data_IF_497427974309
#
_entry.id   IF_497427974309
#
_cell.length_a   1.000
_cell.length_b   1.000
_cell.length_c   1.000
_cell.angle_alpha   90.00
_cell.angle_beta   90.00
_cell.angle_gamma   90.00
#
_symmetry.space_group_name_H-M   'P 1'
#
loop_
_entity.id
_entity.type
_entity.pdbx_description
1 polymer ?
2 non-polymer ?
3 water ?
#
# COMPACT_ATOMS: atom_id res chain seq x y z
N UNK A 11 -12.05 14.66 -13.54
CA UNK A 11 -11.90 13.26 -13.94
C UNK A 11 -12.13 13.10 -15.43
N UNK A 12 -11.06 12.74 -16.15
CA UNK A 12 -11.05 12.80 -17.60
C UNK A 12 -11.77 11.59 -18.19
N UNK A 13 -12.77 11.84 -19.03
CA UNK A 13 -13.41 10.79 -19.79
C UNK A 13 -12.58 10.51 -21.04
N UNK A 14 -12.19 9.26 -21.21
CA UNK A 14 -11.33 8.83 -22.31
C UNK A 14 -12.17 8.13 -23.36
N UNK A 15 -11.88 8.42 -24.64
CA UNK A 15 -12.62 7.77 -25.71
C UNK A 15 -12.00 6.40 -26.00
N UNK A 16 -12.83 5.37 -26.22
CA UNK A 16 -12.28 4.02 -26.41
C UNK A 16 -11.32 3.90 -27.58
N UNK A 17 -11.43 4.76 -28.59
CA UNK A 17 -10.49 4.74 -29.71
C UNK A 17 -9.07 5.07 -29.28
N UNK A 18 -8.88 5.64 -28.09
CA UNK A 18 -7.56 6.00 -27.61
C UNK A 18 -6.91 4.91 -26.76
N UNK A 19 -7.57 3.77 -26.57
CA UNK A 19 -7.13 2.74 -25.63
C UNK A 19 -6.96 1.43 -26.40
N UNK A 20 -5.79 0.83 -26.27
CA UNK A 20 -5.53 -0.51 -26.79
C UNK A 20 -5.05 -1.37 -25.64
N UNK A 21 -5.58 -2.59 -25.56
CA UNK A 21 -5.18 -3.54 -24.54
C UNK A 21 -4.25 -4.57 -25.17
N UNK A 22 -3.06 -4.72 -24.59
CA UNK A 22 -2.03 -5.60 -25.14
C UNK A 22 -1.91 -6.94 -24.43
N UNK A 23 -2.02 -6.96 -23.09
CA UNK A 23 -1.85 -8.20 -22.33
C UNK A 23 -2.74 -8.17 -21.10
N UNK A 24 -3.34 -9.32 -20.78
CA UNK A 24 -3.95 -9.47 -19.46
C UNK A 24 -2.86 -9.65 -18.42
N UNK A 25 -2.98 -8.94 -17.30
CA UNK A 25 -2.08 -9.13 -16.17
C UNK A 25 -2.80 -9.57 -14.91
N UNK A 26 -4.12 -9.59 -14.91
CA UNK A 26 -4.91 -10.01 -13.78
C UNK A 26 -6.34 -10.27 -14.19
N UNK A 27 -6.89 -11.42 -13.80
CA UNK A 27 -8.26 -11.77 -14.09
C UNK A 27 -9.05 -11.73 -12.79
N UNK A 28 -10.28 -11.27 -12.88
CA UNK A 28 -11.18 -11.19 -11.76
C UNK A 28 -12.57 -11.70 -12.12
N UNK A 29 -13.40 -11.83 -11.11
CA UNK A 29 -14.77 -12.23 -11.27
C UNK A 29 -15.53 -11.10 -11.88
N UNK A 30 -15.23 -9.87 -11.42
CA UNK A 30 -15.85 -8.55 -11.81
C UNK A 30 -15.29 -7.92 -13.06
N UNK A 31 -14.13 -8.36 -13.46
CA UNK A 31 -13.49 -7.76 -14.60
C UNK A 31 -12.02 -8.14 -14.60
N UNK A 32 -11.27 -7.53 -15.52
CA UNK A 32 -9.86 -7.88 -15.68
C UNK A 32 -9.01 -6.61 -15.60
N UNK A 33 -7.71 -6.84 -15.42
CA UNK A 33 -6.70 -5.78 -15.45
C UNK A 33 -5.73 -6.08 -16.58
N UNK A 34 -5.48 -5.08 -17.42
CA UNK A 34 -4.67 -5.25 -18.62
C UNK A 34 -3.52 -4.26 -18.61
N UNK A 35 -2.42 -4.64 -19.27
CA UNK A 35 -1.43 -3.70 -19.73
C UNK A 35 -1.86 -3.21 -21.11
N UNK A 36 -1.75 -1.90 -21.34
CA UNK A 36 -2.11 -1.36 -22.62
C UNK A 36 -1.41 -0.06 -22.92
N UNK A 37 -1.92 0.63 -23.93
CA UNK A 37 -1.40 1.92 -24.36
C UNK A 37 -2.54 2.92 -24.43
N UNK A 38 -2.24 4.18 -24.10
CA UNK A 38 -3.21 5.27 -24.14
C UNK A 38 -2.69 6.38 -25.04
N UNK A 39 -3.44 6.68 -26.10
CA UNK A 39 -3.16 7.83 -26.95
C UNK A 39 -3.75 9.08 -26.30
N UNK A 40 -2.92 10.09 -26.09
CA UNK A 40 -3.31 11.27 -25.34
C UNK A 40 -2.80 12.51 -26.07
N UNK A 41 -3.09 13.68 -25.48
CA UNK A 41 -2.67 14.96 -26.03
C UNK A 41 -3.12 15.13 -27.49
N UNK A 42 -4.39 14.79 -27.73
CA UNK A 42 -5.00 14.92 -29.06
C UNK A 42 -4.24 14.13 -30.12
N UNK A 43 -3.84 12.91 -29.77
CA UNK A 43 -3.18 12.01 -30.70
C UNK A 43 -1.69 12.22 -30.87
N UNK A 44 -1.08 13.17 -30.15
CA UNK A 44 0.33 13.45 -30.32
C UNK A 44 1.22 12.69 -29.34
N UNK A 45 0.66 12.06 -28.32
CA UNK A 45 1.43 11.32 -27.33
C UNK A 45 0.81 9.96 -27.10
N UNK A 46 1.62 9.03 -26.65
CA UNK A 46 1.23 7.67 -26.37
C UNK A 46 1.94 7.15 -25.16
N UNK A 47 1.21 6.63 -24.18
CA UNK A 47 1.85 6.19 -22.93
C UNK A 47 1.36 4.81 -22.50
N UNK A 48 2.22 3.99 -21.88
CA UNK A 48 1.76 2.72 -21.33
C UNK A 48 0.85 2.95 -20.14
N UNK A 49 -0.14 2.07 -19.99
CA UNK A 49 -1.16 2.22 -18.96
C UNK A 49 -1.58 0.86 -18.42
N UNK A 50 -2.17 0.87 -17.23
CA UNK A 50 -2.92 -0.27 -16.72
C UNK A 50 -4.40 0.06 -16.86
N UNK A 51 -5.19 -0.96 -17.18
CA UNK A 51 -6.60 -0.81 -17.54
C UNK A 51 -7.39 -1.85 -16.76
N UNK A 52 -8.34 -1.40 -15.96
CA UNK A 52 -9.24 -2.29 -15.22
C UNK A 52 -10.65 -2.14 -15.78
N UNK A 53 -11.31 -3.27 -16.05
CA UNK A 53 -12.64 -3.25 -16.64
C UNK A 53 -13.70 -3.67 -15.64
N UNK A 54 -14.93 -3.29 -15.93
CA UNK A 54 -16.10 -3.72 -15.15
C UNK A 54 -17.06 -4.39 -16.13
N UNK A 55 -17.25 -5.70 -15.98
CA UNK A 55 -17.97 -6.52 -16.96
C UNK A 55 -19.47 -6.29 -16.90
N UNK A 56 -20.14 -6.61 -18.00
CA UNK A 56 -21.57 -6.40 -18.10
C UNK A 56 -22.33 -7.18 -17.02
N UNK A 57 -23.41 -6.58 -16.55
CA UNK A 57 -24.18 -7.14 -15.46
C UNK A 57 -23.79 -6.64 -14.09
N UNK A 58 -22.85 -5.71 -14.00
CA UNK A 58 -22.46 -5.19 -12.69
C UNK A 58 -23.64 -4.52 -12.02
N UNK A 59 -23.63 -4.55 -10.69
CA UNK A 59 -24.70 -3.95 -9.91
C UNK A 59 -24.46 -2.46 -9.73
N UNK A 60 -25.48 -1.76 -9.23
CA UNK A 60 -25.32 -0.34 -8.92
C UNK A 60 -24.18 -0.13 -7.92
N UNK A 61 -24.12 -0.97 -6.89
CA UNK A 61 -23.05 -0.89 -5.90
C UNK A 61 -21.69 -1.07 -6.56
N UNK A 62 -21.56 -2.09 -7.41
CA UNK A 62 -20.30 -2.31 -8.10
C UNK A 62 -19.91 -1.12 -8.97
N UNK A 63 -20.88 -0.48 -9.61
CA UNK A 63 -20.59 0.70 -10.41
C UNK A 63 -20.12 1.86 -9.53
N UNK A 64 -20.85 2.12 -8.44
CA UNK A 64 -20.50 3.24 -7.58
C UNK A 64 -19.12 3.03 -6.96
N UNK A 65 -18.83 1.80 -6.52
CA UNK A 65 -17.51 1.49 -5.97
C UNK A 65 -16.42 1.64 -7.03
N UNK A 66 -16.65 1.08 -8.22
CA UNK A 66 -15.66 1.12 -9.30
C UNK A 66 -15.33 2.56 -9.68
N UNK A 67 -16.34 3.34 -10.08
CA UNK A 67 -16.11 4.73 -10.44
C UNK A 67 -15.69 5.55 -9.23
N UNK A 68 -16.10 5.14 -8.02
CA UNK A 68 -15.71 5.87 -6.84
C UNK A 68 -14.22 5.80 -6.58
N UNK A 69 -13.62 4.62 -6.79
CA UNK A 69 -12.16 4.52 -6.65
C UNK A 69 -11.45 5.45 -7.61
N UNK A 70 -11.93 5.53 -8.86
CA UNK A 70 -11.32 6.45 -9.81
C UNK A 70 -11.51 7.90 -9.37
N UNK A 71 -12.70 8.24 -8.87
CA UNK A 71 -12.95 9.61 -8.45
C UNK A 71 -12.03 10.05 -7.33
N UNK A 72 -11.75 9.14 -6.40
CA UNK A 72 -10.82 9.44 -5.31
C UNK A 72 -9.40 9.57 -5.85
N UNK A 73 -8.96 8.60 -6.66
CA UNK A 73 -7.62 8.67 -7.24
C UNK A 73 -7.41 9.97 -8.00
N UNK A 74 -8.45 10.44 -8.70
CA UNK A 74 -8.36 11.69 -9.43
C UNK A 74 -8.18 12.92 -8.57
N UNK A 75 -8.45 12.81 -7.26
CA UNK A 75 -8.26 13.92 -6.34
C UNK A 75 -6.81 14.12 -5.93
N UNK A 76 -5.93 13.17 -6.25
CA UNK A 76 -4.58 13.19 -5.73
C UNK A 76 -3.58 13.48 -6.84
N UNK A 77 -2.50 14.16 -6.47
CA UNK A 77 -1.41 14.45 -7.38
C UNK A 77 -0.14 14.40 -6.54
N UNK A 78 0.45 13.21 -6.45
CA UNK A 78 1.66 13.06 -5.67
C UNK A 78 2.50 11.96 -6.26
N UNK A 79 3.82 12.16 -6.18
CA UNK A 79 4.79 11.24 -6.74
C UNK A 79 4.61 9.82 -6.22
N UNK A 80 4.18 9.66 -4.97
CA UNK A 80 4.04 8.35 -4.35
C UNK A 80 2.61 7.86 -4.24
N UNK A 81 1.73 8.35 -5.12
CA UNK A 81 0.33 7.91 -5.21
C UNK A 81 0.07 7.57 -6.68
N UNK A 82 -0.52 6.41 -6.93
CA UNK A 82 -0.78 5.99 -8.31
C UNK A 82 -1.56 7.06 -9.07
N UNK A 83 -1.12 7.36 -10.30
CA UNK A 83 -1.73 8.42 -11.09
C UNK A 83 -2.84 7.87 -11.96
N UNK A 84 -3.99 8.53 -11.92
CA UNK A 84 -5.12 8.23 -12.78
C UNK A 84 -4.98 8.96 -14.11
N UNK A 85 -5.11 8.22 -15.21
CA UNK A 85 -5.22 8.86 -16.51
C UNK A 85 -6.65 9.25 -16.84
N UNK A 86 -7.61 8.41 -16.50
CA UNK A 86 -9.01 8.73 -16.74
C UNK A 86 -9.85 7.47 -16.71
N UNK A 87 -11.09 7.64 -17.15
CA UNK A 87 -12.07 6.56 -17.13
C UNK A 87 -12.81 6.51 -18.45
N UNK A 88 -13.31 5.32 -18.78
CA UNK A 88 -14.32 5.15 -19.82
C UNK A 88 -15.59 4.74 -19.11
N UNK A 89 -16.56 5.64 -19.06
CA UNK A 89 -17.85 5.36 -18.45
C UNK A 89 -19.00 5.37 -19.44
N UNK A 90 -18.86 6.11 -20.55
CA UNK A 90 -19.94 6.22 -21.52
C UNK A 90 -20.07 5.00 -22.40
N UNK A 91 -19.02 4.19 -22.51
CA UNK A 91 -19.00 3.00 -23.34
C UNK A 91 -18.69 1.79 -22.47
N UNK A 92 -19.05 0.62 -22.98
CA UNK A 92 -18.89 -0.62 -22.24
C UNK A 92 -17.88 -1.54 -22.93
N UNK A 93 -17.08 -2.28 -22.15
CA UNK A 93 -17.05 -2.30 -20.68
C UNK A 93 -16.47 -1.02 -20.15
N UNK A 94 -16.93 -0.59 -18.97
CA UNK A 94 -16.32 0.58 -18.36
C UNK A 94 -14.89 0.25 -17.95
N UNK A 95 -14.05 1.29 -17.93
CA UNK A 95 -12.63 1.13 -17.68
C UNK A 95 -12.10 2.24 -16.77
N UNK A 96 -11.16 1.87 -15.90
CA UNK A 96 -10.31 2.82 -15.19
C UNK A 96 -8.91 2.63 -15.74
N UNK A 97 -8.24 3.74 -16.04
CA UNK A 97 -6.94 3.73 -16.70
C UNK A 97 -5.94 4.51 -15.85
N UNK A 98 -4.88 3.85 -15.43
CA UNK A 98 -3.85 4.45 -14.59
C UNK A 98 -2.49 4.31 -15.26
N UNK A 99 -1.49 4.98 -14.68
CA UNK A 99 -0.12 4.68 -15.07
C UNK A 99 0.17 3.21 -14.82
N UNK A 100 1.10 2.66 -15.60
CA UNK A 100 1.46 1.26 -15.51
C UNK A 100 2.70 1.12 -14.65
N UNK A 101 2.61 0.30 -13.60
CA UNK A 101 3.71 0.08 -12.67
C UNK A 101 4.36 -1.26 -13.02
N UNK A 102 5.58 -1.19 -13.58
CA UNK A 102 6.16 -2.33 -14.27
C UNK A 102 6.46 -3.51 -13.35
N UNK A 103 6.75 -3.25 -12.07
CA UNK A 103 7.11 -4.30 -11.14
C UNK A 103 5.98 -4.75 -10.23
N UNK A 104 4.75 -4.28 -10.46
CA UNK A 104 3.59 -4.82 -9.78
C UNK A 104 3.58 -4.56 -8.28
N UNK A 105 2.90 -5.44 -7.56
CA UNK A 105 2.68 -5.25 -6.14
C UNK A 105 3.97 -5.44 -5.36
N UNK A 106 4.16 -4.62 -4.33
CA UNK A 106 5.42 -4.57 -3.61
C UNK A 106 5.70 -5.87 -2.85
N UNK A 107 4.68 -6.49 -2.24
CA UNK A 107 4.95 -7.71 -1.49
C UNK A 107 5.46 -8.82 -2.39
N UNK A 108 4.82 -9.00 -3.54
CA UNK A 108 5.26 -10.02 -4.49
C UNK A 108 6.63 -9.68 -5.07
N UNK A 109 6.86 -8.40 -5.38
CA UNK A 109 8.14 -7.98 -5.90
C UNK A 109 9.26 -8.33 -4.93
N UNK A 110 9.09 -7.99 -3.66
CA UNK A 110 10.11 -8.30 -2.67
C UNK A 110 10.32 -9.80 -2.54
N UNK A 111 9.24 -10.60 -2.60
CA UNK A 111 9.36 -12.05 -2.47
C UNK A 111 10.08 -12.68 -3.64
N UNK A 112 10.09 -12.02 -4.81
CA UNK A 112 10.78 -12.49 -5.98
C UNK A 112 12.19 -11.91 -6.10
N UNK A 113 12.58 -11.02 -5.18
CA UNK A 113 13.87 -10.33 -5.18
C UNK A 113 14.57 -10.47 -3.83
N UNK A 114 14.34 -11.59 -3.14
CA UNK A 114 14.79 -11.73 -1.75
C UNK A 114 16.29 -11.50 -1.62
N UNK A 115 16.66 -10.56 -0.74
CA UNK A 115 18.04 -10.27 -0.40
C UNK A 115 18.80 -9.45 -1.44
N UNK A 116 18.14 -8.97 -2.48
CA UNK A 116 18.83 -8.34 -3.60
C UNK A 116 18.98 -6.83 -3.47
N UNK A 117 18.34 -6.18 -2.51
CA UNK A 117 18.43 -4.73 -2.39
C UNK A 117 19.32 -4.34 -1.21
N UNK A 118 19.86 -3.14 -1.26
CA UNK A 118 20.61 -2.65 -0.11
C UNK A 118 19.64 -2.13 0.95
N UNK A 119 20.16 -2.00 2.17
CA UNK A 119 19.40 -1.36 3.25
C UNK A 119 18.94 0.03 2.81
N UNK A 120 19.82 0.80 2.17
CA UNK A 120 19.46 2.15 1.77
C UNK A 120 18.33 2.14 0.76
N UNK A 121 18.34 1.16 -0.14
CA UNK A 121 17.25 1.05 -1.10
C UNK A 121 15.93 0.74 -0.40
N UNK A 122 15.94 -0.21 0.53
CA UNK A 122 14.74 -0.57 1.28
C UNK A 122 14.23 0.63 2.07
N UNK A 123 15.13 1.35 2.74
CA UNK A 123 14.70 2.52 3.50
C UNK A 123 14.14 3.59 2.57
N UNK A 124 14.72 3.72 1.36
CA UNK A 124 14.21 4.68 0.40
C UNK A 124 12.81 4.32 -0.09
N UNK A 125 12.51 3.03 -0.23
CA UNK A 125 11.15 2.61 -0.55
C UNK A 125 10.20 3.01 0.55
N UNK A 126 10.60 2.82 1.81
CA UNK A 126 9.74 3.19 2.93
C UNK A 126 9.54 4.69 3.00
N UNK A 127 10.55 5.48 2.65
CA UNK A 127 10.40 6.93 2.63
C UNK A 127 9.35 7.35 1.60
N UNK A 128 9.40 6.75 0.40
CA UNK A 128 8.39 7.06 -0.60
C UNK A 128 7.00 6.69 -0.16
N UNK A 129 6.82 5.50 0.41
CA UNK A 129 5.50 5.12 0.90
C UNK A 129 5.04 6.10 1.97
N UNK A 130 5.93 6.47 2.90
CA UNK A 130 5.58 7.39 3.96
C UNK A 130 5.19 8.77 3.40
N UNK A 131 5.88 9.22 2.35
CA UNK A 131 5.53 10.50 1.74
C UNK A 131 4.13 10.44 1.12
N UNK A 132 3.82 9.35 0.42
CA UNK A 132 2.46 9.17 -0.09
C UNK A 132 1.42 9.15 1.03
N UNK A 133 1.71 8.44 2.12
CA UNK A 133 0.76 8.39 3.23
C UNK A 133 0.62 9.74 3.93
N UNK A 134 1.73 10.48 4.04
CA UNK A 134 1.65 11.82 4.64
C UNK A 134 0.71 12.69 3.81
N UNK A 135 0.84 12.62 2.49
CA UNK A 135 -0.02 13.37 1.59
C UNK A 135 -1.49 12.96 1.77
N UNK A 136 -1.77 11.66 1.79
CA UNK A 136 -3.15 11.19 2.01
C UNK A 136 -3.71 11.68 3.33
N UNK A 137 -2.94 11.50 4.40
CA UNK A 137 -3.44 11.88 5.72
C UNK A 137 -3.70 13.38 5.79
N UNK A 138 -2.84 14.17 5.17
CA UNK A 138 -3.05 15.61 5.17
C UNK A 138 -4.23 16.02 4.32
N UNK A 139 -4.65 15.20 3.36
CA UNK A 139 -5.88 15.43 2.63
C UNK A 139 -7.09 14.85 3.35
N UNK A 140 -6.92 14.39 4.58
CA UNK A 140 -8.00 13.81 5.37
C UNK A 140 -8.53 12.52 4.77
N UNK A 141 -7.67 11.74 4.14
CA UNK A 141 -8.03 10.42 3.62
C UNK A 141 -7.38 9.37 4.52
N UNK A 142 -8.20 8.50 5.10
CA UNK A 142 -7.73 7.38 5.90
C UNK A 142 -7.81 6.14 5.03
N UNK A 143 -6.69 5.43 4.86
CA UNK A 143 -6.62 4.37 3.88
C UNK A 143 -7.34 3.11 4.35
N UNK A 144 -7.09 2.70 5.60
CA UNK A 144 -7.70 1.55 6.27
C UNK A 144 -7.17 0.18 5.86
N UNK A 145 -6.49 0.09 4.71
CA UNK A 145 -5.98 -1.22 4.25
C UNK A 145 -4.55 -1.07 3.73
N UNK A 146 -3.74 -0.30 4.45
CA UNK A 146 -2.35 -0.11 4.04
C UNK A 146 -1.57 -1.39 4.33
N UNK A 147 -0.92 -1.92 3.30
CA UNK A 147 -0.18 -3.18 3.32
C UNK A 147 0.65 -3.20 2.05
N UNK A 148 1.73 -3.97 2.06
CA UNK A 148 2.59 -4.02 0.88
C UNK A 148 1.85 -4.51 -0.37
N UNK A 149 0.84 -5.36 -0.20
CA UNK A 149 0.04 -5.82 -1.34
C UNK A 149 -0.69 -4.67 -2.05
N UNK A 150 -0.90 -3.54 -1.37
CA UNK A 150 -1.57 -2.39 -1.96
C UNK A 150 -0.63 -1.28 -2.39
N UNK A 151 0.67 -1.54 -2.38
CA UNK A 151 1.69 -0.65 -2.92
C UNK A 151 2.13 -1.23 -4.26
N UNK A 152 2.33 -0.36 -5.25
CA UNK A 152 2.87 -0.76 -6.54
C UNK A 152 4.26 -0.17 -6.74
N UNK A 153 5.06 -0.84 -7.58
CA UNK A 153 6.47 -0.49 -7.79
C UNK A 153 6.72 -0.32 -9.28
N UNK A 154 7.38 0.78 -9.66
CA UNK A 154 7.69 0.99 -11.06
C UNK A 154 9.09 0.47 -11.40
N UNK A 155 9.49 0.65 -12.66
CA UNK A 155 10.78 0.13 -13.12
C UNK A 155 11.95 0.78 -12.43
N UNK A 156 11.78 2.00 -11.90
CA UNK A 156 12.84 2.72 -11.19
C UNK A 156 12.74 2.58 -9.69
N UNK A 157 11.98 1.59 -9.21
CA UNK A 157 11.88 1.22 -7.80
C UNK A 157 11.10 2.23 -6.96
N UNK A 158 10.38 3.16 -7.59
CA UNK A 158 9.52 4.07 -6.86
C UNK A 158 8.27 3.32 -6.43
N UNK A 159 7.92 3.47 -5.16
CA UNK A 159 6.74 2.83 -4.58
C UNK A 159 5.60 3.83 -4.48
N UNK A 160 4.40 3.39 -4.88
CA UNK A 160 3.24 4.26 -4.85
C UNK A 160 2.06 3.57 -4.18
N UNK A 161 1.38 4.31 -3.30
CA UNK A 161 0.18 3.81 -2.66
C UNK A 161 -0.96 3.68 -3.67
N UNK A 162 -1.68 2.60 -3.58
CA UNK A 162 -2.89 2.35 -4.35
C UNK A 162 -4.00 1.77 -3.48
N UNK A 163 -5.16 1.30 -4.05
CA UNK A 163 -6.33 0.78 -3.35
C UNK A 163 -7.11 1.86 -2.60
N UNK A 164 -7.98 2.40 -3.01
CA UNK A 164 -8.85 3.49 -2.63
C UNK A 164 -10.36 3.22 -2.80
N UNK A 165 -11.21 3.86 -2.03
CA UNK A 165 -12.65 3.62 -2.14
C UNK A 165 -13.54 4.58 -1.38
N UNK A 166 -14.79 4.75 -1.87
CA UNK A 166 -15.68 5.75 -1.28
C UNK A 166 -16.07 5.42 0.15
N UNK A 167 -16.04 4.14 0.52
CA UNK A 167 -16.39 3.74 1.88
C UNK A 167 -15.46 4.35 2.92
N UNK A 168 -14.32 4.89 2.50
CA UNK A 168 -13.36 5.52 3.40
C UNK A 168 -13.67 6.99 3.65
N UNK A 169 -14.50 7.63 2.82
CA UNK A 169 -14.74 9.06 2.90
C UNK A 169 -16.19 9.39 3.28
N UNK A 170 -17.15 8.63 2.77
CA UNK A 170 -18.55 8.93 3.04
C UNK A 170 -18.86 8.80 4.52
N UNK A 171 -19.70 9.70 5.04
CA UNK A 171 -20.01 9.75 6.46
C UNK A 171 -20.77 8.49 6.88
N UNK A 172 -20.23 7.78 7.87
CA UNK A 172 -20.89 6.63 8.47
C UNK A 172 -21.23 5.56 7.43
N UNK A 173 -20.28 5.29 6.54
CA UNK A 173 -20.50 4.30 5.50
C UNK A 173 -20.65 2.92 6.13
N UNK A 174 -21.71 2.18 5.80
CA UNK A 174 -21.85 0.82 6.38
C UNK A 174 -20.76 -0.15 5.97
N UNK A 175 -19.97 0.18 4.96
CA UNK A 175 -18.86 -0.67 4.51
C UNK A 175 -17.50 -0.07 4.87
N UNK A 176 -17.47 0.91 5.78
CA UNK A 176 -16.22 1.58 6.11
C UNK A 176 -15.20 0.64 6.73
N UNK A 177 -15.66 -0.40 7.41
CA UNK A 177 -14.78 -1.35 8.09
C UNK A 177 -14.38 -2.53 7.22
N UNK A 178 -14.78 -2.54 5.94
CA UNK A 178 -14.46 -3.64 5.04
C UNK A 178 -13.34 -3.22 4.09
N UNK A 179 -12.83 -4.20 3.33
CA UNK A 179 -11.93 -3.88 2.24
C UNK A 179 -12.70 -3.20 1.11
N UNK A 180 -11.96 -2.72 0.11
CA UNK A 180 -12.61 -2.16 -1.07
C UNK A 180 -13.37 -3.19 -1.88
N UNK A 181 -13.15 -4.48 -1.63
CA UNK A 181 -13.89 -5.56 -2.27
C UNK A 181 -15.07 -6.05 -1.45
N UNK A 182 -15.26 -5.53 -0.23
CA UNK A 182 -16.32 -5.97 0.64
C UNK A 182 -15.92 -7.04 1.64
N UNK A 183 -14.68 -7.51 1.60
CA UNK A 183 -14.22 -8.52 2.54
C UNK A 183 -13.76 -7.89 3.84
N UNK A 184 -13.31 -8.76 4.74
CA UNK A 184 -12.80 -8.31 6.03
C UNK A 184 -11.35 -7.83 5.86
N UNK A 185 -11.08 -6.63 6.35
CA UNK A 185 -9.72 -6.08 6.31
C UNK A 185 -8.82 -7.01 7.11
N UNK A 186 -7.78 -7.58 6.49
CA UNK A 186 -6.91 -8.51 7.22
C UNK A 186 -6.37 -7.90 8.51
N UNK A 187 -6.70 -8.55 9.63
CA UNK A 187 -6.48 -7.89 10.89
C UNK A 187 -5.01 -7.72 11.23
N UNK A 188 -4.11 -8.51 10.64
CA UNK A 188 -2.73 -8.44 11.11
C UNK A 188 -2.00 -7.18 10.66
N UNK A 189 -2.61 -6.33 9.82
CA UNK A 189 -2.09 -5.01 9.50
C UNK A 189 -2.79 -3.90 10.27
N UNK A 190 -3.80 -4.21 11.08
CA UNK A 190 -4.73 -3.21 11.60
C UNK A 190 -4.46 -2.91 13.07
N UNK A 191 -4.55 -1.63 13.44
CA UNK A 191 -4.28 -1.23 14.82
C UNK A 191 -5.36 -1.79 15.74
N UNK A 192 -5.03 -2.00 17.01
CA UNK A 192 -6.00 -2.64 17.93
C UNK A 192 -7.31 -1.88 18.06
N UNK A 193 -7.26 -0.55 18.11
CA UNK A 193 -8.48 0.23 18.27
C UNK A 193 -9.36 0.19 17.02
N UNK A 194 -8.75 -0.03 15.85
CA UNK A 194 -9.56 -0.22 14.63
C UNK A 194 -10.18 -1.61 14.61
N UNK A 195 -9.42 -2.64 15.02
CA UNK A 195 -9.99 -3.99 15.11
C UNK A 195 -11.19 -4.00 16.05
N UNK A 196 -11.00 -3.49 17.27
CA UNK A 196 -11.97 -3.68 18.36
C UNK A 196 -13.11 -2.67 18.32
N UNK A 197 -12.83 -1.41 18.04
CA UNK A 197 -13.82 -0.34 18.11
C UNK A 197 -14.15 0.27 16.76
N UNK A 198 -13.56 -0.23 15.67
CA UNK A 198 -13.75 0.33 14.34
C UNK A 198 -13.29 1.79 14.24
N UNK A 199 -12.33 2.16 15.09
CA UNK A 199 -11.78 3.52 15.12
C UNK A 199 -10.61 3.60 14.13
N UNK A 200 -10.93 3.84 12.86
CA UNK A 200 -9.92 4.00 11.81
C UNK A 200 -9.58 5.47 11.66
N UNK A 201 -8.30 5.79 11.77
CA UNK A 201 -7.81 7.16 11.64
C UNK A 201 -6.43 7.08 11.02
N UNK A 202 -5.84 8.23 10.73
CA UNK A 202 -4.48 8.21 10.23
C UNK A 202 -3.52 7.57 11.22
N UNK A 203 -3.85 7.59 12.52
CA UNK A 203 -3.00 6.92 13.50
C UNK A 203 -3.11 5.41 13.39
N UNK A 204 -4.26 4.87 13.00
CA UNK A 204 -4.29 3.44 12.71
C UNK A 204 -3.56 3.13 11.40
N UNK A 205 -3.60 4.04 10.43
CA UNK A 205 -2.76 3.86 9.24
C UNK A 205 -1.28 3.85 9.60
N UNK A 206 -0.87 4.63 10.62
CA UNK A 206 0.53 4.60 11.06
C UNK A 206 0.90 3.21 11.59
N UNK A 207 0.02 2.58 12.38
CA UNK A 207 0.26 1.22 12.80
C UNK A 207 0.49 0.33 11.58
N UNK A 208 -0.40 0.44 10.59
CA UNK A 208 -0.27 -0.34 9.37
C UNK A 208 1.06 -0.06 8.69
N UNK A 209 1.47 1.20 8.66
CA UNK A 209 2.75 1.54 8.04
C UNK A 209 3.90 0.82 8.73
N UNK A 210 3.85 0.73 10.06
CA UNK A 210 4.84 -0.05 10.79
C UNK A 210 4.90 -1.48 10.31
N UNK A 211 3.74 -2.11 10.08
CA UNK A 211 3.72 -3.46 9.52
C UNK A 211 4.33 -3.48 8.12
N UNK A 212 4.02 -2.47 7.31
CA UNK A 212 4.65 -2.36 5.98
C UNK A 212 6.17 -2.23 6.09
N UNK A 213 6.67 -1.46 7.07
CA UNK A 213 8.12 -1.39 7.28
C UNK A 213 8.69 -2.79 7.50
N UNK A 214 8.01 -3.58 8.32
CA UNK A 214 8.46 -4.94 8.60
C UNK A 214 8.39 -5.80 7.35
N UNK A 215 7.30 -5.69 6.57
CA UNK A 215 7.23 -6.40 5.29
C UNK A 215 8.41 -6.04 4.39
N UNK A 216 8.75 -4.76 4.30
CA UNK A 216 9.83 -4.36 3.40
C UNK A 216 11.16 -4.91 3.87
N UNK A 217 11.46 -4.74 5.16
CA UNK A 217 12.78 -5.15 5.67
C UNK A 217 12.96 -6.67 5.67
N UNK A 218 11.88 -7.45 5.61
CA UNK A 218 11.96 -8.91 5.55
C UNK A 218 11.78 -9.45 4.14
N UNK A 219 11.70 -8.58 3.13
CA UNK A 219 11.44 -9.04 1.76
C UNK A 219 10.11 -9.78 1.63
N UNK A 220 9.08 -9.24 2.27
CA UNK A 220 7.74 -9.76 2.07
C UNK A 220 7.35 -10.94 2.92
N UNK A 221 7.92 -11.06 4.11
CA UNK A 221 7.47 -12.11 5.00
C UNK A 221 6.05 -11.85 5.47
N UNK A 222 5.35 -12.91 5.81
CA UNK A 222 3.99 -12.76 6.29
C UNK A 222 4.02 -12.31 7.75
N UNK A 223 3.40 -11.18 8.09
CA UNK A 223 3.41 -10.72 9.48
C UNK A 223 2.84 -11.78 10.40
N UNK A 224 3.59 -12.09 11.46
CA UNK A 224 3.23 -13.04 12.51
C UNK A 224 3.24 -14.49 12.04
N UNK A 225 3.76 -14.76 10.84
CA UNK A 225 3.98 -16.13 10.34
C UNK A 225 2.69 -16.93 10.48
N UNK A 226 2.73 -18.11 11.10
CA UNK A 226 1.61 -19.04 11.09
C UNK A 226 0.50 -18.66 12.07
N UNK A 227 0.69 -17.62 12.89
CA UNK A 227 -0.34 -17.29 13.87
C UNK A 227 -1.67 -17.02 13.18
N UNK A 228 -2.74 -17.55 13.76
CA UNK A 228 -4.07 -17.24 13.28
C UNK A 228 -4.43 -15.81 13.66
N UNK A 229 -5.51 -15.31 13.09
CA UNK A 229 -5.96 -13.96 13.42
C UNK A 229 -6.21 -13.80 14.91
N UNK A 230 -6.86 -14.79 15.56
CA UNK A 230 -7.09 -14.65 16.99
C UNK A 230 -5.78 -14.72 17.77
N UNK A 231 -4.82 -15.51 17.27
CA UNK A 231 -3.51 -15.57 17.92
C UNK A 231 -2.75 -14.26 17.76
N UNK A 232 -2.89 -13.59 16.61
CA UNK A 232 -2.30 -12.26 16.45
C UNK A 232 -2.90 -11.28 17.44
N UNK A 233 -4.24 -11.28 17.55
CA UNK A 233 -4.90 -10.40 18.53
C UNK A 233 -4.44 -10.72 19.94
N UNK A 234 -4.30 -12.01 20.27
CA UNK A 234 -3.82 -12.38 21.59
C UNK A 234 -2.43 -11.81 21.84
N UNK A 235 -1.53 -11.96 20.86
CA UNK A 235 -0.15 -11.51 21.05
C UNK A 235 -0.08 -9.99 21.21
N UNK A 236 -0.74 -9.26 20.31
CA UNK A 236 -0.66 -7.80 20.36
C UNK A 236 -1.23 -7.27 21.66
N UNK A 237 -2.36 -7.81 22.08
CA UNK A 237 -2.96 -7.27 23.30
C UNK A 237 -2.21 -7.68 24.55
N UNK A 238 -1.37 -8.70 24.47
CA UNK A 238 -0.42 -9.04 25.53
C UNK A 238 0.83 -8.18 25.48
N UNK A 239 0.98 -7.33 24.47
CA UNK A 239 2.16 -6.50 24.34
C UNK A 239 3.27 -7.06 23.47
N UNK A 240 3.09 -8.25 22.90
CA UNK A 240 4.05 -8.78 21.93
C UNK A 240 4.06 -7.92 20.68
N UNK A 241 5.24 -7.80 20.08
CA UNK A 241 5.39 -7.09 18.82
C UNK A 241 6.31 -7.91 17.93
N UNK A 242 6.18 -7.72 16.62
CA UNK A 242 7.02 -8.45 15.68
C UNK A 242 8.49 -8.22 16.01
N UNK A 243 9.31 -9.26 15.97
CA UNK A 243 10.75 -9.12 16.27
C UNK A 243 11.47 -8.46 15.11
N UNK A 244 12.69 -8.03 15.36
CA UNK A 244 13.40 -7.31 14.31
C UNK A 244 13.68 -8.22 13.12
N UNK A 245 13.55 -7.72 11.91
CA UNK A 245 14.01 -8.45 10.73
C UNK A 245 15.52 -8.64 10.80
N UNK A 246 16.02 -9.58 10.01
CA UNK A 246 17.46 -9.75 9.85
C UNK A 246 18.06 -8.52 9.18
N UNK A 247 19.27 -8.14 9.62
CA UNK A 247 20.04 -7.07 8.99
C UNK A 247 19.30 -5.74 9.00
N UNK A 248 18.57 -5.49 10.07
CA UNK A 248 17.73 -4.31 10.11
C UNK A 248 18.39 -3.24 10.97
N UNK A 249 18.54 -2.02 10.46
CA UNK A 249 19.08 -0.95 11.30
C UNK A 249 18.27 -0.77 12.57
N UNK A 250 18.98 -0.57 13.68
CA UNK A 250 18.33 -0.32 14.96
C UNK A 250 17.34 0.83 14.86
N UNK A 251 17.70 1.92 14.17
CA UNK A 251 16.81 3.07 14.09
C UNK A 251 15.52 2.72 13.37
N UNK A 252 15.61 1.85 12.36
CA UNK A 252 14.44 1.44 11.60
C UNK A 252 13.52 0.57 12.45
N UNK A 253 14.10 -0.36 13.23
CA UNK A 253 13.26 -1.17 14.10
C UNK A 253 12.62 -0.33 15.20
N UNK A 254 13.38 0.60 15.78
CA UNK A 254 12.79 1.50 16.78
C UNK A 254 11.62 2.28 16.20
N UNK A 255 11.74 2.71 14.94
CA UNK A 255 10.65 3.47 14.34
C UNK A 255 9.41 2.61 14.13
N UNK A 256 9.58 1.37 13.68
CA UNK A 256 8.40 0.53 13.54
C UNK A 256 7.77 0.24 14.90
N UNK A 257 8.60 0.06 15.94
CA UNK A 257 8.04 -0.17 17.28
C UNK A 257 7.21 1.02 17.75
N UNK A 258 7.62 2.24 17.40
CA UNK A 258 6.85 3.41 17.80
C UNK A 258 5.53 3.48 17.03
N UNK A 259 5.51 3.00 15.79
CA UNK A 259 4.26 2.91 15.05
C UNK A 259 3.28 1.96 15.71
N UNK A 260 3.79 1.00 16.50
CA UNK A 260 2.95 0.00 17.14
C UNK A 260 2.68 0.30 18.62
N UNK A 261 2.74 1.55 19.02
CA UNK A 261 2.33 1.88 20.38
C UNK A 261 0.85 1.61 20.55
N UNK A 262 0.48 0.93 21.66
CA UNK A 262 -0.92 0.64 21.91
C UNK A 262 -1.76 1.92 21.95
N UNK A 263 -1.24 2.96 22.61
CA UNK A 263 -1.90 4.25 22.72
C UNK A 263 -1.67 5.02 21.42
N UNK A 264 -2.74 5.27 20.66
CA UNK A 264 -2.57 5.84 19.33
C UNK A 264 -1.96 7.23 19.38
N UNK A 265 -2.25 8.01 20.43
CA UNK A 265 -1.67 9.34 20.53
C UNK A 265 -0.15 9.31 20.67
N UNK A 266 0.43 8.17 21.08
CA UNK A 266 1.87 8.03 21.22
C UNK A 266 2.57 7.67 19.90
N UNK A 267 1.83 7.30 18.87
CA UNK A 267 2.46 6.94 17.61
C UNK A 267 2.97 8.19 16.89
N UNK A 268 4.01 8.06 16.09
CA UNK A 268 4.43 9.21 15.26
C UNK A 268 3.34 9.55 14.26
N UNK A 269 3.32 10.82 13.87
CA UNK A 269 2.53 11.24 12.71
C UNK A 269 3.33 10.91 11.44
N UNK A 270 2.62 10.86 10.31
CA UNK A 270 3.34 10.59 9.06
C UNK A 270 4.43 11.61 8.78
N UNK A 271 4.23 12.88 9.17
CA UNK A 271 5.28 13.87 8.99
C UNK A 271 6.54 13.49 9.77
N UNK A 272 6.37 12.95 10.99
CA UNK A 272 7.52 12.50 11.78
C UNK A 272 8.24 11.36 11.10
N UNK A 273 7.47 10.42 10.55
CA UNK A 273 8.05 9.26 9.87
C UNK A 273 8.88 9.71 8.67
N UNK A 274 8.33 10.59 7.83
CA UNK A 274 9.07 11.07 6.68
C UNK A 274 10.35 11.77 7.11
N UNK A 275 10.24 12.62 8.13
CA UNK A 275 11.40 13.38 8.58
C UNK A 275 12.50 12.46 9.11
N UNK A 276 12.14 11.47 9.93
CA UNK A 276 13.13 10.55 10.48
C UNK A 276 13.80 9.75 9.38
N UNK A 277 13.01 9.22 8.44
CA UNK A 277 13.58 8.45 7.35
C UNK A 277 14.52 9.30 6.50
N UNK A 278 14.14 10.56 6.24
CA UNK A 278 15.01 11.47 5.50
C UNK A 278 16.33 11.65 6.22
N UNK A 279 16.27 11.87 7.55
CA UNK A 279 17.47 12.09 8.34
C UNK A 279 18.40 10.89 8.28
N UNK A 280 17.85 9.68 8.33
CA UNK A 280 18.67 8.48 8.30
C UNK A 280 19.33 8.31 6.94
N UNK A 281 18.57 8.54 5.85
CA UNK A 281 19.12 8.35 4.50
C UNK A 281 20.28 9.30 4.25
N UNK A 282 20.14 10.52 4.75
CA UNK A 282 21.16 11.58 4.57
C UNK A 282 22.44 11.37 5.32
N UNK A 283 22.38 10.65 6.38
CA UNK A 283 23.54 10.33 7.22
C UNK A 283 23.59 8.82 7.34
N UNK A 284 23.93 8.13 6.24
CA UNK A 284 23.75 6.67 6.20
C UNK A 284 24.59 5.90 7.20
N UNK A 285 25.61 6.51 7.82
CA UNK A 285 26.29 5.81 8.90
C UNK A 285 25.31 5.50 10.05
N UNK A 286 24.26 6.31 10.19
CA UNK A 286 23.24 6.04 11.20
C UNK A 286 22.57 4.69 11.00
N UNK A 287 22.57 4.17 9.79
CA UNK A 287 21.92 2.89 9.49
C UNK A 287 22.85 1.69 9.70
N UNK A 288 24.10 1.92 10.07
CA UNK A 288 25.04 0.82 10.25
C UNK A 288 24.88 0.15 11.62
N UNK A 289 24.26 0.80 12.58
CA UNK A 289 23.97 0.19 13.87
C UNK A 289 22.76 -0.72 13.70
N UNK A 290 22.96 -2.02 13.81
CA UNK A 290 21.91 -3.00 13.54
C UNK A 290 21.27 -3.48 14.83
N UNK A 291 19.96 -3.68 14.79
CA UNK A 291 19.29 -4.34 15.90
C UNK A 291 19.70 -5.81 15.92
N UNK A 292 19.89 -6.34 17.12
CA UNK A 292 20.22 -7.75 17.25
C UNK A 292 19.08 -8.61 16.72
N UNK A 293 19.41 -9.56 15.85
CA UNK A 293 18.41 -10.50 15.33
C UNK A 293 18.34 -11.69 16.26
N UNK A 294 17.15 -11.98 16.76
CA UNK A 294 16.95 -13.13 17.62
C UNK A 294 17.01 -14.40 16.78
N UNK A 295 18.04 -15.23 16.91
CA UNK A 295 18.07 -16.47 16.14
C UNK A 295 16.98 -17.40 16.64
N UNK A 296 16.29 -18.04 15.70
CA UNK A 296 15.26 -19.01 16.02
C UNK A 296 15.76 -20.45 15.93
N UNK A 297 17.06 -20.63 15.75
CA UNK A 297 17.67 -21.95 15.69
C UNK A 297 19.07 -21.87 16.29
N UNK A 298 19.37 -22.80 17.18
CA UNK A 298 20.70 -22.93 17.76
C UNK A 298 21.54 -23.85 16.89
N UNK A 299 22.59 -23.30 16.28
CA UNK A 299 23.57 -24.09 15.53
C UNK A 299 24.84 -24.10 16.36
N UNK A 300 25.19 -25.27 16.89
CA UNK A 300 26.36 -25.45 17.74
C UNK A 300 27.49 -26.02 16.89
N UNK A 301 28.54 -25.22 16.70
CA UNK A 301 29.70 -25.61 15.91
C UNK A 301 30.96 -25.10 16.60
N UNK A 302 32.15 -25.61 16.25
CA UNK A 302 33.39 -25.10 16.82
C UNK A 302 33.62 -23.62 16.51
#
# INVERSE_FOLDING_TARGET
>A
GDPNQAVLKFTTEIHPSCVTRQKVIGAGEFGEVYKGMLKTSSGKKEVPVAIKTLKAGYTEKQRVDFLGEAGIMGQFSHHNIIRLEGVISKYKPMMIITEYMENGALDKFLREKDGEFSVLQLVGMLRGIAAGMKYLANMNYVHRDLAARNILVNSNLVCKVSDFGLSRVLEDDPEATYTTSGGKIPIRWTAPEAISYRKFTSASDVWSFGIVMWEVMTYGERPYWELSNHEVMKAINDGFRLPTPMDCPSAIYQLMMQCWQQERARRPKFADIVSILDKLIRAPDSLKTLADFDPRVSIRLPSTSG
#
